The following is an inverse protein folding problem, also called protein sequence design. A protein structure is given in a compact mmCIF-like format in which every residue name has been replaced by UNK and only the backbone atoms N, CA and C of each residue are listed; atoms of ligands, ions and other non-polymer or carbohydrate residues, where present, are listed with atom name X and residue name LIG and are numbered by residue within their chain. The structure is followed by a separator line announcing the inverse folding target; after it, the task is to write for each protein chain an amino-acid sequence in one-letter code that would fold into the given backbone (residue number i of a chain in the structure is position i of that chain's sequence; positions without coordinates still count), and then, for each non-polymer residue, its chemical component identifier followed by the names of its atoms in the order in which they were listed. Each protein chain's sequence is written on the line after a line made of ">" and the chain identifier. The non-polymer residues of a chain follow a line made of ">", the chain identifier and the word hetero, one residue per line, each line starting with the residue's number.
data_IF_296290807865
#
_entry.id   IF_296290807865
#
_cell.length_a   1.000
_cell.length_b   1.000
_cell.length_c   1.000
_cell.angle_alpha   90.00
_cell.angle_beta   90.00
_cell.angle_gamma   90.00
#
_symmetry.space_group_name_H-M   'P 1'
#
loop_
_entity.id
_entity.type
_entity.pdbx_description
1 polymer ?
#
# COMPACT_ATOMS: atom_id res chain seq x y z
N UNK A 1 4.15 -26.25 20.47
CA UNK A 1 3.84 -24.71 19.97
C UNK A 1 2.25 -24.78 20.90
N UNK A 2 2.22 -22.98 21.48
CA UNK A 2 1.16 -23.27 22.47
C UNK A 2 -0.19 -22.88 21.44
N UNK A 3 -1.13 -23.52 21.79
CA UNK A 3 -2.74 -23.24 21.21
C UNK A 3 -3.61 -21.83 21.26
N UNK A 4 -3.88 -21.53 20.41
CA UNK A 4 -4.32 -20.17 20.03
C UNK A 4 -5.26 -19.49 20.57
N UNK A 5 -5.18 -18.38 21.65
CA UNK A 5 -6.41 -17.99 22.30
C UNK A 5 -6.91 -16.64 21.81
N UNK A 6 -6.43 -16.18 21.08
CA UNK A 6 -6.91 -14.96 19.92
C UNK A 6 -6.31 -15.40 18.84
N UNK A 7 -7.31 -14.41 16.91
CA UNK A 7 -7.06 -14.61 16.11
C UNK A 7 -5.95 -13.83 15.99
N UNK A 8 -4.73 -14.98 14.99
CA UNK A 8 -2.96 -14.53 14.76
C UNK A 8 -2.95 -13.01 13.48
N UNK A 9 -4.24 -13.38 13.07
CA UNK A 9 -4.14 -12.32 12.01
C UNK A 9 -5.09 -10.77 12.61
N UNK A 10 -6.21 -10.69 13.45
CA UNK A 10 -6.41 -9.49 14.11
C UNK A 10 -6.61 -9.49 15.22
N UNK A 11 -5.91 -10.32 16.18
CA UNK A 11 -6.43 -9.75 18.12
C UNK A 11 -7.50 -10.53 18.03
N UNK A 12 -8.76 -11.00 17.08
CA UNK A 12 -9.86 -10.87 17.83
C UNK A 12 -10.44 -12.09 18.27
N UNK A 13 -11.81 -11.85 19.03
CA UNK A 13 -12.12 -13.36 19.27
C UNK A 13 -11.90 -14.82 18.51
N UNK A 14 -11.66 -15.41 18.63
CA UNK A 14 -11.70 -17.48 17.95
C UNK A 14 -13.15 -18.14 18.63
N UNK A 15 -13.73 -18.99 17.92
CA UNK A 15 -14.66 -19.87 18.24
C UNK A 15 -13.79 -21.07 17.36
N UNK A 16 -14.05 -22.25 18.51
CA UNK A 16 -13.92 -23.71 17.72
C UNK A 16 -14.46 -23.78 17.09
N UNK A 17 -14.62 -24.55 15.76
CA UNK A 17 -15.38 -25.33 14.60
C UNK A 17 -15.02 -26.74 14.66
N UNK A 18 -15.65 -27.57 14.81
CA UNK A 18 -15.98 -29.31 14.44
C UNK A 18 -15.50 -29.26 12.84
N UNK A 19 -14.22 -30.17 12.63
CA UNK A 19 -13.49 -30.51 10.85
C UNK A 19 -13.37 -31.57 11.30
N UNK A 20 -14.43 -33.00 10.83
CA UNK A 20 -14.18 -34.12 10.92
C UNK A 20 -12.55 -34.70 10.57
N UNK A 21 -12.70 -33.96 8.99
CA UNK A 21 -12.05 -34.46 8.25
C UNK A 21 -10.44 -34.12 8.73
N UNK A 22 -10.15 -33.47 9.24
CA UNK A 22 -8.69 -32.62 9.39
C UNK A 22 -8.54 -33.54 10.90
N UNK A 23 -9.34 -34.13 12.08
CA UNK A 23 -9.52 -34.73 12.74
C UNK A 23 -8.95 -36.20 12.48
N UNK A 24 -9.97 -36.75 11.33
CA UNK A 24 -9.57 -38.25 10.87
C UNK A 24 -8.12 -38.17 10.39
N UNK A 25 -7.78 -36.87 9.28
CA UNK A 25 -5.93 -37.40 8.59
C UNK A 25 -5.29 -36.97 9.51
N UNK A 26 -5.43 -36.04 10.40
CA UNK A 26 -4.80 -36.00 12.17
C UNK A 26 -4.09 -37.31 12.51
N UNK A 27 -5.33 -38.46 12.80
CA UNK A 27 -5.23 -39.68 13.25
C UNK A 27 -4.38 -40.70 12.42
N UNK A 28 -4.30 -40.35 11.59
CA UNK A 28 -3.88 -41.13 9.92
C UNK A 28 -2.69 -40.96 9.95
N UNK A 29 -2.21 -39.59 10.02
CA UNK A 29 -0.85 -38.99 9.89
C UNK A 29 0.15 -39.44 10.95
N UNK A 30 -0.47 -39.49 12.38
CA UNK A 30 -0.60 -39.50 13.85
C UNK A 30 -1.35 -40.03 14.72
N UNK A 31 -1.12 -41.37 15.48
CA UNK A 31 -2.28 -42.23 16.29
C UNK A 31 -3.02 -40.88 17.58
N UNK A 32 -2.09 -40.46 17.69
CA UNK A 32 -2.26 -39.23 19.49
C UNK A 32 -1.89 -38.06 19.03
N UNK A 33 -2.67 -37.12 18.17
CA UNK A 33 -2.64 -35.74 18.19
C UNK A 33 -3.94 -35.10 18.10
N UNK A 34 -3.89 -34.42 19.27
CA UNK A 34 -4.59 -32.79 19.76
C UNK A 34 -4.83 -32.38 18.18
N UNK A 35 -6.43 -32.22 17.61
CA UNK A 35 -6.08 -31.50 16.97
C UNK A 35 -7.32 -30.33 17.12
N UNK A 36 -7.43 -28.77 16.91
CA UNK A 36 -8.19 -28.22 17.07
C UNK A 36 -8.43 -27.26 15.79
N UNK A 37 -9.62 -26.61 15.28
CA UNK A 37 -9.69 -25.95 14.27
C UNK A 37 -10.68 -24.24 14.87
N UNK A 38 -10.16 -23.35 14.48
CA UNK A 38 -10.44 -22.18 15.04
C UNK A 38 -11.41 -21.23 13.43
N UNK A 39 -11.92 -20.68 13.79
CA UNK A 39 -13.00 -19.58 12.95
C UNK A 39 -12.68 -18.08 14.20
N UNK A 40 -11.88 -17.40 13.38
CA UNK A 40 -12.20 -15.72 14.12
C UNK A 40 -13.51 -15.01 13.74
N UNK A 41 -14.30 -14.40 14.56
CA UNK A 41 -15.72 -13.55 14.65
C UNK A 41 -15.51 -12.65 13.95
N UNK A 42 -14.13 -11.82 14.21
CA UNK A 42 -14.04 -10.66 13.44
C UNK A 42 -13.65 -10.44 12.00
N UNK A 43 -12.60 -11.03 11.15
CA UNK A 43 -12.09 -11.36 10.21
C UNK A 43 -12.41 -12.35 9.02
N UNK A 44 -13.16 -13.55 9.93
CA UNK A 44 -13.23 -15.05 9.55
C UNK A 44 -11.92 -15.33 8.99
N UNK A 45 -11.08 -15.16 9.46
CA UNK A 45 -9.74 -16.17 9.74
C UNK A 45 -9.87 -17.40 10.16
N UNK A 46 -9.70 -18.80 9.32
CA UNK A 46 -9.33 -19.83 10.10
C UNK A 46 -8.19 -20.44 10.48
N UNK A 47 -7.77 -20.74 11.33
CA UNK A 47 -6.81 -21.79 12.13
C UNK A 47 -6.63 -22.61 12.78
N UNK A 48 -5.55 -23.78 12.15
CA UNK A 48 -5.34 -25.10 12.86
C UNK A 48 -4.41 -25.28 13.96
N UNK A 49 -4.63 -25.60 15.34
CA UNK A 49 -3.48 -26.22 16.21
C UNK A 49 -3.49 -27.75 15.89
N UNK A 50 -2.38 -28.20 16.33
CA UNK A 50 -1.88 -29.28 16.53
C UNK A 50 -0.38 -29.20 16.94
N UNK A 51 -0.49 -30.39 17.65
CA UNK A 51 0.51 -30.48 18.71
C UNK A 51 2.04 -31.39 17.72
N UNK A 52 1.78 -31.82 16.65
CA UNK A 52 3.00 -32.51 15.53
C UNK A 52 3.80 -30.82 15.51
N UNK A 53 5.21 -32.29 15.85
CA UNK A 53 6.69 -31.25 14.73
C UNK A 53 6.19 -30.80 13.66
N UNK A 54 6.40 -29.72 13.31
CA UNK A 54 6.90 -29.47 11.65
C UNK A 54 8.04 -29.98 11.33
N UNK A 55 8.94 -30.01 11.60
CA UNK A 55 10.40 -30.43 11.42
C UNK A 55 9.55 -32.13 10.85
N UNK A 56 8.27 -32.71 11.10
CA UNK A 56 8.28 -34.43 10.70
C UNK A 56 7.31 -33.95 9.83
N UNK A 57 6.44 -32.91 9.42
CA UNK A 57 5.83 -32.30 8.45
C UNK A 57 6.41 -32.20 7.14
N UNK A 58 7.66 -31.49 6.84
CA UNK A 58 8.30 -31.05 6.28
C UNK A 58 9.57 -31.75 5.76
N UNK A 59 10.21 -32.50 6.83
CA UNK A 59 11.06 -33.51 6.02
C UNK A 59 10.36 -34.64 4.93
N UNK A 60 9.72 -34.60 4.40
CA UNK A 60 8.78 -35.22 3.71
C UNK A 60 9.39 -34.61 1.92
N UNK A 61 10.27 -36.17 1.79
CA UNK A 61 11.54 -35.27 1.08
C UNK A 61 10.98 -34.94 -0.83
N UNK A 62 9.19 -34.11 -0.57
CA UNK A 62 9.04 -33.93 -1.77
C UNK A 62 8.51 -32.25 -1.72
N UNK A 63 8.84 -31.20 -1.70
CA UNK A 63 9.10 -30.03 -2.29
C UNK A 63 7.88 -30.47 -3.64
N UNK A 64 6.72 -30.01 -3.80
CA UNK A 64 6.52 -30.05 -5.34
C UNK A 64 6.78 -29.08 -6.54
N UNK A 65 7.14 -29.26 -7.50
CA UNK A 65 7.37 -28.15 -8.34
C UNK A 65 6.05 -27.47 -8.73
N UNK A 66 5.90 -26.15 -8.49
CA UNK A 66 4.81 -25.44 -9.09
C UNK A 66 4.30 -25.43 -10.61
N UNK A 67 2.95 -25.90 -10.66
CA UNK A 67 2.43 -26.92 -11.79
C UNK A 67 2.27 -25.49 -12.95
N UNK A 68 3.19 -25.31 -13.66
CA UNK A 68 2.77 -24.89 -15.04
C UNK A 68 2.47 -25.17 -16.22
N UNK A 69 0.94 -26.50 -16.51
CA UNK A 69 0.20 -26.35 -17.26
C UNK A 69 -0.80 -25.36 -17.96
N UNK A 70 -0.46 -24.17 -16.89
CA UNK A 70 -1.44 -22.92 -17.02
C UNK A 70 -0.61 -22.11 -16.97
N UNK A 71 0.25 -21.88 -17.06
CA UNK A 71 1.39 -20.93 -16.83
C UNK A 71 1.66 -20.02 -15.05
N UNK A 72 2.45 -18.92 -15.38
CA UNK A 72 3.06 -18.77 -13.59
C UNK A 72 2.24 -17.15 -13.53
N UNK A 73 1.28 -17.02 -12.96
CA UNK A 73 0.67 -15.47 -12.62
C UNK A 73 1.26 -14.83 -11.75
N UNK A 74 2.11 -14.95 -11.25
CA UNK A 74 2.94 -14.77 -9.38
C UNK A 74 3.76 -13.30 -10.87
N UNK A 75 4.36 -13.36 -11.35
CA UNK A 75 5.40 -12.85 -12.00
C UNK A 75 5.09 -11.91 -13.13
N UNK A 76 3.55 -11.85 -13.48
CA UNK A 76 2.75 -11.29 -14.72
C UNK A 76 2.12 -9.98 -13.32
N UNK A 77 1.81 -10.60 -12.39
CA UNK A 77 1.18 -9.85 -11.45
C UNK A 77 1.88 -8.59 -11.02
N UNK A 78 3.41 -9.52 -11.19
CA UNK A 78 4.34 -8.50 -10.01
C UNK A 78 4.76 -7.19 -11.38
N UNK A 79 4.64 -7.96 -12.59
CA UNK A 79 5.51 -6.63 -13.70
C UNK A 79 4.00 -5.67 -13.74
N UNK A 80 3.07 -5.87 -13.87
CA UNK A 80 1.57 -5.22 -14.07
C UNK A 80 1.79 -4.16 -12.70
N UNK A 81 2.24 -4.50 -11.78
CA UNK A 81 2.30 -3.37 -10.97
C UNK A 81 3.41 -2.59 -10.00
N UNK A 82 4.41 -2.96 -10.43
CA UNK A 82 5.88 -2.50 -10.46
C UNK A 82 7.06 -2.57 -11.54
N UNK A 83 7.40 -1.59 -11.56
CA UNK A 83 8.48 -1.28 -12.81
C UNK A 83 10.05 -1.67 -11.94
N UNK A 84 9.45 -3.17 -12.20
CA UNK A 84 10.65 -3.92 -11.96
C UNK A 84 12.18 -3.84 -12.71
N UNK A 85 12.61 -2.45 -13.63
CA UNK A 85 13.67 -2.21 -13.65
C UNK A 85 14.07 -1.15 -12.52
N UNK A 86 13.50 -0.49 -11.91
CA UNK A 86 14.01 -0.21 -11.45
C UNK A 86 14.54 -0.19 -9.85
N UNK A 87 14.50 -1.37 -9.84
CA UNK A 87 14.97 -2.54 -8.58
C UNK A 87 17.17 -2.43 -8.73
N UNK A 88 17.62 -1.76 -7.87
CA UNK A 88 19.01 -1.78 -7.54
C UNK A 88 19.17 -2.89 -6.53
N UNK A 89 18.18 -3.53 -5.65
CA UNK A 89 18.71 -4.95 -4.72
C UNK A 89 18.37 -6.16 -5.74
N UNK A 90 18.13 -7.58 -4.74
CA UNK A 90 18.13 -8.40 -4.98
C UNK A 90 16.17 -8.95 -4.97
N UNK A 91 15.95 -10.31 -5.75
CA UNK A 91 14.94 -10.92 -5.68
C UNK A 91 15.17 -11.93 -4.32
N UNK A 92 14.12 -12.17 -3.68
CA UNK A 92 14.48 -12.97 -2.08
C UNK A 92 13.57 -13.43 -2.43
N UNK A 93 13.07 -14.93 -2.22
CA UNK A 93 11.88 -15.95 -2.39
C UNK A 93 12.44 -16.52 -0.63
N UNK A 94 11.41 -16.20 0.30
CA UNK A 94 11.34 -16.74 1.64
C UNK A 94 10.41 -18.18 1.41
N UNK A 95 10.92 -19.13 1.70
CA UNK A 95 10.52 -20.70 1.61
C UNK A 95 10.21 -20.95 0.20
N UNK A 96 11.19 -20.41 -0.39
CA UNK A 96 11.24 -20.94 -1.92
C UNK A 96 11.15 -22.35 -2.65
N UNK A 97 11.46 -23.12 -1.95
CA UNK A 97 12.16 -24.58 -1.98
C UNK A 97 13.13 -24.43 -3.33
N UNK A 98 12.96 -24.28 -4.58
CA UNK A 98 14.04 -24.66 -5.68
C UNK A 98 14.11 -23.23 -6.34
N UNK A 99 13.58 -22.29 -5.87
CA UNK A 99 13.58 -20.60 -6.25
C UNK A 99 13.31 -20.21 -7.37
N UNK A 100 12.28 -21.01 -7.81
CA UNK A 100 11.30 -20.87 -8.85
C UNK A 100 11.34 -19.40 -9.44
N UNK A 101 10.24 -19.01 -8.37
CA UNK A 101 9.73 -17.07 -8.62
C UNK A 101 11.13 -16.54 -8.73
N UNK A 102 12.07 -17.12 -7.28
CA UNK A 102 13.31 -16.06 -7.11
C UNK A 102 14.44 -15.42 -8.51
N UNK A 103 14.24 -16.55 -9.42
CA UNK A 103 14.85 -16.53 -10.11
C UNK A 103 14.06 -15.99 -11.39
N UNK A 104 12.83 -15.94 -11.52
CA UNK A 104 12.01 -15.36 -12.72
C UNK A 104 12.20 -13.99 -12.89
N UNK A 105 11.63 -13.64 -11.61
CA UNK A 105 12.06 -12.30 -10.58
C UNK A 105 13.19 -11.59 -11.24
N UNK A 106 14.11 -12.45 -10.50
CA UNK A 106 15.92 -11.50 -10.86
C UNK A 106 16.55 -11.73 -12.24
N UNK A 107 15.71 -12.88 -13.01
CA UNK A 107 15.73 -12.62 -14.47
C UNK A 107 15.41 -10.97 -15.02
N UNK A 108 14.35 -11.41 -14.61
CA UNK A 108 13.58 -10.08 -15.20
C UNK A 108 13.59 -8.57 -14.88
N UNK A 109 14.74 -8.68 -13.04
CA UNK A 109 15.71 -7.29 -13.14
C UNK A 109 16.62 -7.11 -13.32
N UNK A 110 17.54 -8.30 -14.27
CA UNK A 110 18.49 -8.26 -14.90
C UNK A 110 19.48 -8.11 -13.96
N UNK A 111 19.06 -8.80 -12.48
CA UNK A 111 20.08 -9.14 -11.41
C UNK A 111 20.94 -10.13 -11.67
N UNK A 112 22.12 -10.21 -11.21
CA UNK A 112 23.56 -11.22 -11.17
C UNK A 112 22.87 -12.65 -10.58
N UNK A 113 22.37 -12.58 -9.47
CA UNK A 113 22.35 -13.50 -8.49
C UNK A 113 20.92 -13.03 -7.47
N UNK A 114 20.58 -14.33 -7.26
CA UNK A 114 19.13 -14.18 -6.37
C UNK A 114 19.43 -14.82 -5.11
N UNK A 115 18.38 -14.93 -4.50
CA UNK A 115 18.29 -15.54 -2.98
C UNK A 115 17.03 -16.51 -2.69
N UNK A 116 17.52 -17.59 -1.84
CA UNK A 116 16.28 -18.01 -1.23
C UNK A 116 16.49 -18.64 0.13
N UNK A 117 15.63 -18.43 0.85
CA UNK A 117 15.36 -18.70 2.36
C UNK A 117 14.80 -19.49 2.89
N UNK A 118 15.40 -20.36 3.46
CA UNK A 118 14.84 -21.67 3.89
C UNK A 118 15.12 -22.48 5.06
N UNK A 119 14.62 -23.37 5.85
CA UNK A 119 14.87 -24.40 6.54
C UNK A 119 15.65 -25.76 5.76
N UNK A 120 15.79 -25.70 4.56
CA UNK A 120 16.13 -26.95 3.68
C UNK A 120 16.83 -26.43 2.23
N UNK A 121 17.69 -26.47 2.64
CA UNK A 121 18.03 -25.99 0.96
C UNK A 121 17.69 -27.25 0.00
N UNK A 122 16.92 -26.77 -0.93
CA UNK A 122 16.39 -27.29 -2.30
C UNK A 122 16.71 -26.88 -3.60
N UNK A 123 17.93 -25.82 -3.25
CA UNK A 123 17.93 -24.52 -4.19
C UNK A 123 18.55 -25.55 -5.81
N UNK A 124 17.85 -25.77 -6.51
CA UNK A 124 18.06 -26.21 -8.30
C UNK A 124 19.46 -25.09 -8.85
N UNK A 125 19.57 -24.29 -8.85
CA UNK A 125 19.89 -22.83 -9.52
C UNK A 125 21.03 -22.48 -9.40
N UNK A 126 21.89 -23.11 -10.11
CA UNK A 126 23.81 -21.81 -9.67
C UNK A 126 23.56 -20.30 -9.60
N UNK A 127 22.40 -19.85 -10.20
CA UNK A 127 22.37 -17.95 -10.26
C UNK A 127 21.60 -17.61 -8.81
N UNK A 128 21.56 -18.89 -7.61
CA UNK A 128 20.38 -18.43 -6.63
C UNK A 128 22.04 -19.01 -5.64
N UNK A 129 21.43 -17.96 -4.72
CA UNK A 129 21.69 -18.23 -3.07
C UNK A 129 21.17 -19.30 -2.13
N UNK A 130 21.40 -20.35 -1.70
CA UNK A 130 20.78 -20.58 -0.23
C UNK A 130 21.13 -20.03 1.06
N UNK A 131 19.85 -19.45 1.62
CA UNK A 131 20.27 -19.30 3.63
C UNK A 131 19.64 -19.90 4.14
N UNK A 132 20.32 -20.73 5.36
CA UNK A 132 19.30 -20.81 6.16
C UNK A 132 18.57 -19.98 7.08
N UNK A 133 17.47 -20.44 7.25
CA UNK A 133 16.62 -19.90 8.58
C UNK A 133 15.50 -20.48 8.59
N UNK A 134 14.85 -21.00 10.10
CA UNK A 134 13.54 -21.57 10.80
C UNK A 134 13.02 -20.24 10.81
N UNK A 135 11.91 -20.39 9.91
CA UNK A 135 10.66 -19.28 9.94
C UNK A 135 9.77 -19.47 10.47
N UNK A 136 9.78 -20.36 11.54
CA UNK A 136 8.78 -20.43 12.61
C UNK A 136 9.83 -19.47 14.05
N UNK A 137 10.89 -19.35 14.10
CA UNK A 137 11.58 -19.19 15.12
C UNK A 137 11.97 -17.39 13.99
N UNK A 138 11.78 -16.94 12.99
CA UNK A 138 12.17 -15.88 12.15
C UNK A 138 12.84 -14.55 12.64
N UNK A 139 12.35 -14.21 13.85
CA UNK A 139 12.71 -13.32 14.72
C UNK A 139 14.41 -13.50 15.01
N UNK A 140 15.07 -14.41 15.18
CA UNK A 140 16.39 -14.73 15.86
C UNK A 140 16.58 -15.16 14.66
N UNK A 141 16.40 -15.60 13.48
CA UNK A 141 17.13 -16.89 12.78
C UNK A 141 17.21 -15.62 11.44
N UNK A 142 16.10 -14.87 11.40
CA UNK A 142 15.78 -13.96 9.81
C UNK A 142 16.64 -12.67 9.55
N UNK A 143 16.80 -12.08 10.92
CA UNK A 143 18.08 -10.61 10.62
C UNK A 143 19.20 -11.13 10.37
N UNK A 144 19.75 -12.22 11.05
CA UNK A 144 21.00 -12.48 10.92
C UNK A 144 21.17 -13.04 9.78
N UNK A 145 20.43 -13.56 9.25
CA UNK A 145 20.83 -14.47 7.59
C UNK A 145 20.49 -13.47 6.83
N UNK A 146 19.87 -12.47 6.58
CA UNK A 146 19.97 -11.33 5.35
C UNK A 146 21.00 -9.99 5.69
N UNK A 147 21.22 -9.57 6.92
CA UNK A 147 22.36 -8.63 7.46
C UNK A 147 23.49 -9.25 6.81
N UNK A 148 23.59 -10.36 7.10
CA UNK A 148 25.15 -10.44 6.15
C UNK A 148 25.34 -11.16 4.61
N UNK A 149 24.49 -10.47 4.33
CA UNK A 149 24.29 -10.18 2.91
C UNK A 149 24.35 -8.91 2.17
N UNK A 150 24.17 -8.12 3.11
CA UNK A 150 24.43 -6.59 2.78
C UNK A 150 22.81 -6.18 2.03
N UNK A 151 22.03 -6.66 2.50
CA UNK A 151 20.72 -6.04 1.83
C UNK A 151 19.79 -5.04 2.03
N UNK A 152 20.32 -4.29 3.24
CA UNK A 152 19.45 -3.26 4.00
C UNK A 152 19.37 -2.09 3.42
N UNK A 153 19.81 -1.41 2.43
CA UNK A 153 20.18 -0.25 1.89
C UNK A 153 19.37 -0.13 0.24
N UNK A 154 19.54 -1.55 -0.39
CA UNK A 154 18.38 -1.31 -1.70
C UNK A 154 17.49 -1.61 -1.60
N UNK A 155 16.70 -1.65 -2.70
CA UNK A 155 15.83 -1.91 -3.41
C UNK A 155 15.43 -2.99 -3.54
N UNK A 156 15.19 -4.06 -2.86
CA UNK A 156 14.68 -5.47 -2.94
C UNK A 156 13.44 -5.43 -3.42
N UNK A 157 13.06 -7.04 -3.68
CA UNK A 157 11.85 -8.00 -3.94
C UNK A 157 11.48 -9.24 -3.02
N UNK A 158 11.28 -8.96 -2.10
CA UNK A 158 10.67 -10.09 -1.09
C UNK A 158 9.86 -10.85 -1.35
N UNK A 159 9.67 -12.46 -2.06
CA UNK A 159 8.87 -12.92 -2.66
C UNK A 159 8.26 -14.09 -1.39
N UNK A 160 6.98 -14.13 -1.13
CA UNK A 160 6.76 -15.10 -0.08
C UNK A 160 5.17 -16.11 -0.49
N UNK A 161 5.51 -16.62 -1.62
CA UNK A 161 4.39 -17.60 -2.33
C UNK A 161 3.93 -18.71 -1.96
N UNK A 162 3.25 -18.97 -0.93
CA UNK A 162 2.59 -20.22 -0.01
C UNK A 162 3.62 -20.83 0.99
N UNK A 163 3.84 -19.63 1.65
CA UNK A 163 4.23 -19.31 2.81
C UNK A 163 3.56 -19.54 3.92
N UNK A 164 3.08 -18.62 4.05
CA UNK A 164 2.10 -18.15 5.33
C UNK A 164 1.61 -18.31 5.85
N UNK A 165 0.70 -19.80 5.66
CA UNK A 165 -0.57 -20.74 5.31
C UNK A 165 0.39 -21.80 6.78
N UNK A 166 1.66 -21.57 6.76
CA UNK A 166 2.59 -22.70 6.65
C UNK A 166 3.51 -22.39 7.82
N UNK A 167 3.40 -20.70 8.47
CA UNK A 167 3.99 -20.03 9.58
C UNK A 167 3.26 -19.74 10.53
N UNK A 168 3.74 -20.19 11.98
CA UNK A 168 2.71 -20.25 13.04
C UNK A 168 2.49 -18.49 13.47
N UNK A 169 3.01 -18.00 13.41
CA UNK A 169 3.18 -16.00 13.47
C UNK A 169 3.11 -16.16 12.34
N UNK A 170 2.62 -15.44 11.48
CA UNK A 170 2.55 -14.78 10.25
C UNK A 170 2.90 -13.37 10.35
N UNK A 171 2.08 -12.81 11.37
CA UNK A 171 3.04 -11.43 11.79
C UNK A 171 4.28 -11.08 12.29
N UNK A 172 4.49 -12.35 13.20
CA UNK A 172 6.24 -12.16 13.56
C UNK A 172 7.12 -12.18 12.10
N UNK A 173 7.13 -12.95 11.10
CA UNK A 173 7.87 -12.99 9.78
C UNK A 173 7.85 -11.44 9.16
N UNK A 174 6.29 -11.25 9.08
CA UNK A 174 6.19 -9.82 8.01
C UNK A 174 6.84 -8.68 9.43
N UNK A 175 6.58 -8.34 10.38
CA UNK A 175 6.88 -7.63 11.19
C UNK A 175 8.65 -7.65 11.14
N UNK A 176 9.61 -8.53 11.03
CA UNK A 176 10.89 -8.73 10.63
C UNK A 176 11.12 -8.33 9.34
N UNK A 177 10.46 -8.52 8.43
CA UNK A 177 10.96 -8.23 7.07
C UNK A 177 10.88 -6.55 6.83
N UNK A 178 9.83 -6.05 7.70
CA UNK A 178 9.35 -4.62 7.85
C UNK A 178 10.84 -3.43 7.68
N UNK A 179 11.70 -4.59 8.29
CA UNK A 179 12.92 -3.51 8.83
C UNK A 179 13.81 -3.03 7.20
N UNK A 180 13.24 -3.57 6.43
CA UNK A 180 13.48 -3.54 4.93
C UNK A 180 12.45 -2.53 3.93
N UNK A 181 12.67 -1.39 4.81
CA UNK A 181 11.38 -0.20 4.20
C UNK A 181 11.68 0.59 2.90
N UNK A 182 12.58 -0.11 2.30
CA UNK A 182 12.92 0.28 1.29
C UNK A 182 12.52 -0.69 0.17
N UNK A 183 11.71 -1.82 0.16
CA UNK A 183 11.67 -2.54 -0.48
C UNK A 183 10.34 -3.08 -0.86
N UNK A 184 10.17 -4.03 -1.93
CA UNK A 184 8.26 -4.42 -2.17
C UNK A 184 8.72 -5.96 -1.50
N UNK A 185 7.46 -6.31 -1.38
CA UNK A 185 6.86 -7.55 -1.03
C UNK A 185 5.99 -8.27 -1.63
N UNK A 186 6.19 -9.34 -2.69
CA UNK A 186 4.74 -9.78 -3.01
C UNK A 186 4.58 -11.06 -2.32
N UNK A 187 3.46 -11.45 -1.72
CA UNK A 187 2.57 -12.46 -0.88
C UNK A 187 1.82 -13.29 -1.45
N UNK A 188 1.87 -14.34 -1.88
CA UNK A 188 0.74 -14.94 -2.08
C UNK A 188 0.17 -15.90 -1.11
N UNK A 189 -1.22 -16.19 -0.86
CA UNK A 189 -1.39 -17.57 -0.13
C UNK A 189 -3.32 -18.43 -0.99
N UNK A 190 -3.39 -19.20 -0.50
CA UNK A 190 -4.59 -19.70 -0.86
C UNK A 190 -5.98 -18.89 -0.43
N UNK A 191 -6.77 -19.07 -1.08
CA UNK A 191 -8.10 -17.92 -1.17
C UNK A 191 -9.03 -19.15 -0.76
N UNK A 192 -8.97 -19.20 0.29
CA UNK A 192 -10.21 -19.79 1.61
C UNK A 192 -11.56 -19.24 1.49
N UNK A 193 -11.84 -18.01 0.80
CA UNK A 193 -12.97 -16.97 0.69
C UNK A 193 -13.49 -17.28 0.03
N UNK A 194 -13.36 -18.07 -1.02
CA UNK A 194 -13.94 -18.58 -2.30
C UNK A 194 -14.52 -20.46 -1.58
N UNK A 195 -15.31 -20.71 -2.59
CA UNK A 195 -16.20 -22.10 -2.83
C UNK A 195 -14.58 -22.99 -3.85
N UNK A 196 -14.33 -24.28 -2.96
CA UNK A 196 -13.33 -24.78 -3.96
C UNK A 196 -13.96 -26.20 -4.59
N UNK A 197 -14.17 -26.92 -5.75
CA UNK A 197 -14.21 -27.69 -6.09
C UNK A 197 -13.84 -29.06 -5.67
N UNK A 198 -14.30 -30.16 -5.96
CA UNK A 198 -14.26 -31.26 -5.70
C UNK A 198 -13.02 -32.20 -6.05
N UNK A 199 -12.69 -31.71 -7.28
CA UNK A 199 -11.44 -31.36 -7.96
C UNK A 199 -10.04 -30.62 -7.42
N UNK A 200 -10.29 -29.38 -6.91
CA UNK A 200 -9.43 -28.68 -6.22
C UNK A 200 -9.46 -29.26 -4.59
N UNK A 201 -9.99 -29.57 -3.84
CA UNK A 201 -10.42 -29.82 -3.04
C UNK A 201 -9.20 -30.85 -1.96
N UNK A 202 -8.72 -31.51 -3.31
CA UNK A 202 -7.50 -32.84 -2.69
C UNK A 202 -5.95 -32.01 -2.39
N UNK A 203 -6.25 -31.00 -2.79
CA UNK A 203 -4.38 -30.17 -2.70
C UNK A 203 -4.91 -28.99 -1.51
N UNK A 204 -5.91 -28.37 -1.22
CA UNK A 204 -6.65 -27.11 -0.65
C UNK A 204 -6.84 -27.39 0.69
N UNK A 205 -7.51 -27.74 0.64
CA UNK A 205 -8.63 -27.47 2.06
C UNK A 205 -8.70 -27.88 3.32
N UNK A 206 -7.26 -29.03 3.57
CA UNK A 206 -7.65 -29.64 4.81
C UNK A 206 -6.15 -30.54 4.63
N UNK A 207 -4.98 -29.91 4.78
CA UNK A 207 -3.36 -30.30 5.16
C UNK A 207 -3.09 -29.59 6.38
N UNK A 208 -2.47 -30.85 7.41
CA UNK A 208 -2.04 -30.39 8.73
C UNK A 208 -1.26 -29.37 8.55
N UNK A 209 -0.37 -29.40 7.35
CA UNK A 209 0.80 -28.33 7.22
C UNK A 209 0.02 -26.87 6.73
N UNK A 210 -1.32 -27.07 6.37
CA UNK A 210 -1.75 -25.28 6.56
C UNK A 210 -2.36 -25.17 8.29
N UNK A 211 -1.63 -24.63 8.68
CA UNK A 211 -2.10 -23.97 9.86
C UNK A 211 -3.07 -22.58 9.91
N UNK A 212 -2.99 -21.81 8.82
CA UNK A 212 -4.00 -20.64 8.31
C UNK A 212 -4.66 -20.64 6.90
N UNK A 213 -6.26 -20.11 7.11
CA UNK A 213 -6.97 -20.62 6.49
C UNK A 213 -7.50 -19.21 5.75
N UNK A 214 -7.14 -18.25 4.94
CA UNK A 214 -7.06 -16.75 4.80
C UNK A 214 -8.08 -16.56 3.64
N UNK A 215 -9.22 -16.12 4.11
CA UNK A 215 -10.11 -14.78 2.95
C UNK A 215 -9.43 -13.80 2.63
N UNK A 216 -9.45 -12.99 1.75
CA UNK A 216 -9.34 -11.40 1.28
C UNK A 216 -9.15 -10.79 2.58
N UNK A 217 -10.37 -10.78 3.46
CA UNK A 217 -10.62 -9.87 4.40
C UNK A 217 -9.33 -10.19 5.71
N UNK A 218 -8.75 -10.90 6.04
CA UNK A 218 -8.19 -11.48 7.11
C UNK A 218 -6.86 -11.41 6.29
N UNK A 219 -6.35 -11.68 4.91
CA UNK A 219 -5.61 -11.20 4.92
C UNK A 219 -5.32 -10.16 4.21
N UNK A 220 -5.74 -9.44 4.23
CA UNK A 220 -5.58 -7.55 3.87
C UNK A 220 -5.41 -7.21 5.50
N UNK A 221 -6.29 -7.93 6.71
CA UNK A 221 -5.93 -6.93 7.54
C UNK A 221 -4.61 -7.57 8.02
N UNK A 222 -4.26 -8.63 8.04
CA UNK A 222 -2.72 -9.07 8.22
C UNK A 222 -1.69 -8.26 7.77
N UNK A 223 -1.74 -7.86 6.52
CA UNK A 223 -0.74 -6.86 5.79
C UNK A 223 -1.09 -6.03 6.27
N UNK A 224 -2.06 -5.17 6.52
CA UNK A 224 -2.37 -3.84 7.19
C UNK A 224 -1.65 -3.46 8.65
N UNK A 225 -2.07 -4.41 9.28
CA UNK A 225 -1.88 -4.37 10.62
C UNK A 225 -0.27 -5.33 10.88
N UNK A 226 0.75 -5.42 10.11
CA UNK A 226 1.70 -5.13 10.04
C UNK A 226 2.50 -3.76 9.27
N UNK A 227 1.80 -2.80 8.77
CA UNK A 227 1.86 -1.96 8.65
C UNK A 227 2.55 -1.79 7.40
N UNK A 228 2.05 -2.48 6.34
CA UNK A 228 2.69 -2.43 5.09
C UNK A 228 1.49 -1.76 4.20
N UNK A 229 1.43 -0.71 3.00
CA UNK A 229 0.68 0.10 1.92
C UNK A 229 0.52 -1.10 1.17
N UNK A 230 -0.73 -1.43 0.65
CA UNK A 230 -0.80 -2.00 -0.59
C UNK A 230 -0.47 -1.47 -1.74
N UNK A 231 0.01 -1.32 -2.83
CA UNK A 231 0.18 -1.03 -4.22
C UNK A 231 -0.66 -1.93 -5.37
N UNK A 232 -1.19 -3.41 -4.98
CA UNK A 232 -1.78 -4.11 -5.84
C UNK A 232 -2.57 -5.43 -4.77
N UNK A 233 -3.85 -5.83 -5.19
CA UNK A 233 -4.55 -7.21 -4.58
C UNK A 233 -4.82 -7.66 -5.69
N UNK A 234 -4.67 -8.65 -6.15
CA UNK A 234 -5.48 -9.97 -6.57
C UNK A 234 -6.55 -10.97 -5.88
N UNK A 235 -7.41 -11.54 -6.61
CA UNK A 235 -7.89 -12.24 -6.07
C UNK A 235 -8.14 -13.61 -7.62
N UNK A 236 -6.99 -14.75 -7.72
CA UNK A 236 -7.30 -15.91 -8.53
C UNK A 236 -8.12 -16.71 -8.89
N UNK A 237 -9.01 -17.16 -9.50
CA UNK A 237 -10.06 -17.87 -9.26
C UNK A 237 -9.49 -18.85 -10.12
N UNK A 238 -10.69 -20.49 -10.13
CA UNK A 238 -10.55 -21.32 -10.96
C UNK A 238 -10.18 -21.43 -12.57
N UNK A 239 -9.74 -22.44 -13.32
CA UNK A 239 -9.71 -23.76 -13.03
C UNK A 239 -8.47 -23.73 -12.03
N UNK A 240 -7.55 -23.19 -12.09
CA UNK A 240 -6.19 -22.65 -11.29
C UNK A 240 -6.90 -22.81 -9.63
N UNK A 241 -5.87 -23.22 -8.46
CA UNK A 241 -5.93 -23.24 -6.85
C UNK A 241 -6.53 -21.86 -7.10
N UNK A 242 -7.07 -21.37 -6.22
CA UNK A 242 -7.90 -20.01 -5.48
C UNK A 242 -5.79 -19.41 -5.02
N UNK A 243 -6.15 -18.04 -5.24
CA UNK A 243 -4.98 -17.47 -4.41
C UNK A 243 -5.51 -15.96 -4.23
N UNK A 244 -4.94 -15.68 -3.02
CA UNK A 244 -4.58 -14.04 -3.09
C UNK A 244 -3.67 -13.66 -3.20
N UNK A 245 -3.50 -13.09 -4.02
CA UNK A 245 -2.04 -12.17 -4.25
C UNK A 245 -2.18 -10.28 -3.65
N UNK A 246 -1.17 -10.25 -2.77
CA UNK A 246 -0.74 -8.62 -2.96
C UNK A 246 0.78 -8.38 -3.31
N UNK A 247 0.56 -7.02 -3.70
CA UNK A 247 1.87 -6.54 -3.76
C UNK A 247 2.08 -5.19 -2.92
N UNK A 248 3.00 -5.27 -2.04
CA UNK A 248 3.00 -4.11 -1.04
C UNK A 248 4.37 -3.63 -0.57
N UNK A 249 4.52 -2.41 -0.10
CA UNK A 249 5.73 -2.11 0.23
C UNK A 249 5.46 -1.37 2.09
N UNK A 250 7.17 -0.92 2.55
CA UNK A 250 7.01 -0.27 3.74
C UNK A 250 7.24 1.16 3.47
N UNK A 251 5.53 2.07 3.62
CA UNK A 251 6.15 3.44 3.33
C UNK A 251 4.77 3.68 5.21
N UNK A 252 5.14 4.86 5.08
CA UNK A 252 4.43 5.22 6.82
C UNK A 252 3.25 5.91 5.93
N UNK A 253 2.34 5.36 6.49
CA UNK A 253 0.88 6.05 6.58
C UNK A 253 1.24 7.60 6.89
N UNK A 254 1.29 8.34 6.08
CA UNK A 254 0.66 9.65 5.93
C UNK A 254 -0.17 10.55 5.68
N UNK A 255 -1.23 10.16 6.37
CA UNK A 255 -2.68 11.39 6.21
C UNK A 255 -2.28 12.67 6.24
N UNK A 256 -2.71 12.97 4.77
CA UNK A 256 -2.44 14.52 4.37
C UNK A 256 -2.83 15.50 5.89
N UNK A 257 -4.06 15.10 6.21
CA UNK A 257 -4.64 15.58 7.58
C UNK A 257 -3.48 16.74 8.38
N UNK A 258 -2.53 15.49 8.94
CA UNK A 258 -1.79 15.63 9.57
C UNK A 258 -0.59 17.36 8.94
N UNK A 259 -0.59 17.18 7.29
CA UNK A 259 0.01 18.23 6.84
C UNK A 259 -0.83 19.59 6.28
N UNK A 260 -1.95 19.79 7.04
CA UNK A 260 -2.75 21.18 6.19
C UNK A 260 -2.35 22.10 6.38
N UNK A 261 -1.08 22.10 7.91
CA UNK A 261 -0.63 23.35 8.48
C UNK A 261 0.56 24.26 7.12
N UNK A 262 1.53 23.26 6.92
CA UNK A 262 2.41 23.25 5.82
C UNK A 262 1.50 23.62 4.82
N UNK A 263 0.49 22.81 4.18
CA UNK A 263 -0.17 22.78 2.65
C UNK A 263 -0.34 24.29 2.42
N UNK A 264 -1.53 24.95 3.50
CA UNK A 264 -1.89 26.31 3.99
C UNK A 264 -0.96 27.20 4.04
N UNK A 265 0.16 26.94 4.50
CA UNK A 265 1.74 27.80 4.28
C UNK A 265 1.84 27.88 2.63
N UNK A 266 2.45 27.04 2.37
CA UNK A 266 2.63 26.58 1.09
C UNK A 266 1.92 27.52 0.09
N UNK A 267 0.66 26.95 -0.29
CA UNK A 267 -0.35 28.15 -1.32
C UNK A 267 -0.51 29.17 -0.37
N UNK A 268 -0.48 29.73 0.62
CA UNK A 268 -0.79 31.23 1.32
C UNK A 268 0.54 31.98 0.55
N UNK A 269 1.88 31.25 0.96
CA UNK A 269 2.93 31.85 0.33
C UNK A 269 3.12 32.02 -0.61
N UNK A 270 2.99 31.36 -1.75
CA UNK A 270 2.61 31.39 -3.47
C UNK A 270 1.98 32.33 -3.63
N UNK A 271 0.65 32.83 -2.83
CA UNK A 271 -0.44 33.86 -2.95
C UNK A 271 0.34 35.22 -2.65
N UNK A 272 1.20 35.15 -1.58
CA UNK A 272 1.32 36.65 -1.59
C UNK A 272 2.62 36.97 -2.68
N UNK A 273 3.33 36.04 -2.91
CA UNK A 273 4.21 36.26 -3.62
C UNK A 273 3.83 36.75 -5.06
N UNK A 274 2.67 36.28 -5.53
CA UNK A 274 1.57 36.73 -6.77
C UNK A 274 1.13 38.33 -6.45
N UNK A 275 0.90 38.44 -5.33
CA UNK A 275 0.10 39.87 -4.86
C UNK A 275 0.86 40.89 -5.06
N UNK A 276 2.06 40.90 -3.98
CA UNK A 276 3.25 41.61 -3.64
C UNK A 276 4.03 41.98 -5.28
N UNK A 277 4.22 41.15 -5.89
CA UNK A 277 4.48 41.32 -7.33
C UNK A 277 3.78 41.41 -8.56
N UNK A 278 2.50 41.85 -8.02
CA UNK A 278 1.43 42.04 -9.52
C UNK A 278 1.09 43.80 -8.90
N UNK A 279 0.80 43.90 -7.53
CA UNK A 279 -0.02 44.92 -7.09
C UNK A 279 0.40 45.89 -6.81
N UNK A 280 1.69 46.31 -6.87
CA UNK A 280 2.02 47.79 -6.97
C UNK A 280 2.02 48.55 -8.07
N UNK A 281 2.43 48.14 -8.86
CA UNK A 281 1.81 49.05 -10.37
C UNK A 281 0.46 48.46 -11.24
N UNK A 282 0.01 47.50 -10.61
CA UNK A 282 -1.57 47.60 -11.53
C UNK A 282 -2.86 47.04 -10.52
N UNK A 283 -3.64 47.26 -11.19
CA UNK A 283 -5.29 47.18 -10.11
C UNK A 283 -5.09 45.58 -10.29
N UNK A 284 -5.21 45.62 -8.71
CA UNK A 284 -5.13 43.73 -8.59
C UNK A 284 -6.44 43.67 -7.65
N UNK A 285 -7.16 42.56 -7.97
CA UNK A 285 -8.16 41.83 -8.11
C UNK A 285 -8.48 40.63 -7.17
N UNK A 286 -8.88 40.50 -6.11
CA UNK A 286 -8.92 38.60 -5.92
C UNK A 286 -10.33 38.14 -5.92
N UNK A 287 -10.06 37.13 -6.89
CA UNK A 287 -11.67 36.37 -7.24
C UNK A 287 -11.49 35.36 -6.50
N UNK A 288 -12.25 34.97 -5.43
CA UNK A 288 -12.13 33.86 -4.51
C UNK A 288 -11.37 34.62 -2.93
N UNK A 289 -12.18 34.40 -2.02
CA UNK A 289 -11.91 34.28 -0.54
C UNK A 289 -11.98 33.51 0.37
N UNK A 290 -10.91 32.06 -0.54
CA UNK A 290 -10.65 30.85 0.59
C UNK A 290 -9.99 31.03 1.52
N UNK A 291 -9.58 30.06 2.45
CA UNK A 291 -8.76 30.55 3.08
C UNK A 291 -7.39 30.20 3.24
N UNK A 292 -6.86 30.07 1.62
CA UNK A 292 -5.62 30.29 1.35
C UNK A 292 -5.83 31.89 1.27
N UNK A 293 -6.48 32.57 0.33
CA UNK A 293 -5.98 34.21 0.06
C UNK A 293 -6.32 34.45 1.10
N UNK A 294 -7.02 34.28 2.34
CA UNK A 294 -7.54 34.62 3.18
C UNK A 294 -6.42 34.80 4.48
N UNK A 295 -5.54 33.91 4.38
CA UNK A 295 -4.23 33.98 5.14
C UNK A 295 -2.82 34.53 4.39
N UNK A 296 -2.90 34.58 3.02
CA UNK A 296 -2.09 35.48 2.04
C UNK A 296 -2.29 37.18 2.44
N UNK A 297 -3.47 37.47 2.21
CA UNK A 297 -4.01 38.68 2.82
C UNK A 297 -3.15 38.87 4.15
N UNK A 298 -3.65 38.38 5.28
CA UNK A 298 -3.57 38.51 6.74
C UNK A 298 -1.98 38.12 6.79
N UNK A 299 -0.90 37.94 6.04
CA UNK A 299 0.92 37.77 5.81
C UNK A 299 0.84 38.83 4.87
N UNK A 300 0.21 39.68 4.48
CA UNK A 300 1.17 41.69 3.68
C UNK A 300 0.49 41.98 4.59
N UNK A 301 1.47 43.42 4.85
CA UNK A 301 1.37 44.73 5.48
C UNK A 301 0.78 45.70 4.44
N UNK A 302 -0.08 45.97 5.21
CA UNK A 302 -1.37 47.15 4.49
C UNK A 302 -1.83 46.43 3.08
N UNK A 303 -2.52 45.13 3.31
CA UNK A 303 -2.74 44.74 1.93
C UNK A 303 -3.81 45.46 0.90
N UNK A 304 -4.58 46.83 1.62
CA UNK A 304 -5.06 47.60 0.94
C UNK A 304 -4.41 48.24 -0.04
N UNK A 305 -2.74 48.23 0.12
CA UNK A 305 -2.11 48.79 -1.31
C UNK A 305 -2.14 48.27 -2.00
N UNK A 306 -1.96 46.75 -2.02
CA UNK A 306 -1.74 45.96 -3.41
C UNK A 306 -3.20 45.42 -4.43
N UNK A 307 -4.21 45.44 -3.13
CA UNK A 307 -5.53 44.60 -3.56
C UNK A 307 -6.15 45.88 -3.70
N UNK A 308 -6.65 46.06 -4.66
CA UNK A 308 -7.99 47.16 -4.70
C UNK A 308 -9.14 46.50 -4.06
N UNK A 309 -9.83 45.12 -4.50
CA UNK A 309 -11.21 44.82 -4.52
C UNK A 309 -11.04 43.02 -4.30
N UNK A 310 -11.69 42.17 -3.38
CA UNK A 310 -12.30 40.60 -3.58
C UNK A 310 -13.58 40.67 -3.94
N UNK A 311 -13.62 39.62 -4.95
CA UNK A 311 -14.57 39.44 -5.57
C UNK A 311 -15.28 37.72 -4.59
N UNK A 312 -15.95 37.59 -3.76
CA UNK A 312 -16.20 36.63 -3.40
C UNK A 312 -17.75 36.48 -3.08
N UNK A 313 -18.29 35.44 -3.33
CA UNK A 313 -19.80 35.02 -3.32
C UNK A 313 -20.47 34.54 -2.23
N UNK A 314 -19.48 33.66 -1.49
CA UNK A 314 -19.86 32.89 -0.30
C UNK A 314 -19.43 33.65 1.11
N UNK A 315 -19.01 34.57 0.82
CA UNK A 315 -18.85 35.16 2.13
C UNK A 315 -19.62 36.73 2.29
N UNK A 316 -20.58 36.78 3.41
CA UNK A 316 -21.54 38.33 3.22
C UNK A 316 -20.54 39.37 4.61
N UNK A 317 -19.61 39.35 3.71
CA UNK A 317 -18.86 40.60 4.31
C UNK A 317 -18.54 42.30 3.38
N UNK A 318 -18.73 43.08 4.43
CA UNK A 318 -18.64 44.34 3.33
C UNK A 318 -16.99 44.35 3.01
N UNK A 319 -15.94 44.35 3.73
CA UNK A 319 -14.50 44.33 4.06
C UNK A 319 -13.79 43.08 4.39
N UNK A 320 -12.96 42.92 4.11
CA UNK A 320 -12.03 41.63 4.70
C UNK A 320 -10.46 42.32 4.90
N UNK A 321 -9.97 42.69 5.86
CA UNK A 321 -8.51 43.63 6.37
C UNK A 321 -8.75 44.70 5.66
N UNK A 322 -9.19 45.32 5.45
CA UNK A 322 -9.69 47.09 5.05
C UNK A 322 -9.77 47.08 3.21
N UNK A 323 -9.66 45.74 2.45
CA UNK A 323 -10.51 45.69 1.39
C UNK A 323 -11.76 45.76 0.91
N UNK A 324 -12.33 45.75 0.39
CA UNK A 324 -13.37 45.94 -0.01
C UNK A 324 -14.07 44.61 -0.77
N UNK A 325 -15.17 43.96 -0.18
CA UNK A 325 -15.38 42.67 -0.70
C UNK A 325 -16.92 42.66 -1.42
N UNK A 326 -17.04 42.74 -2.81
CA UNK A 326 -18.19 41.97 -3.88
C UNK A 326 -18.54 40.93 -3.87
N UNK A 327 -19.90 40.81 -4.50
CA UNK A 327 -20.18 39.56 -5.07
C UNK A 327 -19.53 39.00 -6.51
N UNK A 328 -19.32 40.51 -7.18
CA UNK A 328 -19.27 39.93 -8.68
C UNK A 328 -18.56 40.58 -9.82
N UNK A 329 -17.69 41.17 -10.61
CA UNK A 329 -16.96 41.88 -11.13
C UNK A 329 -18.00 42.75 -11.79
N UNK A 330 -18.84 42.95 -11.97
CA UNK A 330 -20.21 43.16 -12.62
C UNK A 330 -20.27 44.45 -11.60
N UNK A 331 -20.28 44.46 -10.28
CA UNK A 331 -20.62 44.92 -9.50
C UNK A 331 -19.78 46.58 -8.92
N UNK A 332 -18.66 46.64 -9.90
CA UNK A 332 -17.62 48.04 -10.53
C UNK A 332 -18.59 48.47 -11.34
N UNK A 333 -19.12 49.34 -11.20
CA UNK A 333 -18.90 50.56 -12.43
C UNK A 333 -17.84 51.19 -12.86
N UNK A 334 -16.45 50.01 -13.76
CA UNK A 334 -15.61 50.36 -14.38
C UNK A 334 -14.93 49.29 -15.26
N UNK A 335 -14.35 49.74 -16.80
CA UNK A 335 -13.90 49.34 -17.55
C UNK A 335 -12.21 48.68 -17.13
N UNK A 336 -12.22 46.85 -17.10
CA UNK A 336 -11.07 46.77 -16.80
C UNK A 336 -10.28 46.38 -17.69
N UNK A 337 -9.09 47.15 -17.99
CA UNK A 337 -7.77 46.92 -18.87
C UNK A 337 -6.52 46.00 -18.92
N UNK A 338 -5.71 45.98 -19.78
CA UNK A 338 -4.50 45.65 -19.61
C UNK A 338 -4.03 45.45 -18.44
N UNK A 339 -4.31 46.09 -17.42
CA UNK A 339 -2.86 46.88 -16.40
C UNK A 339 -4.42 46.22 -15.02
N UNK A 340 -5.21 45.62 -15.56
CA UNK A 340 -6.40 44.73 -14.03
C UNK A 340 -5.54 43.11 -14.71
N UNK A 341 -5.36 42.88 -12.97
CA UNK A 341 -4.67 42.02 -12.67
C UNK A 341 -5.63 40.75 -11.78
N UNK A 342 -6.74 39.96 -12.29
CA UNK A 342 -7.22 39.03 -11.58
C UNK A 342 -6.76 37.88 -10.68
N UNK A 343 -6.27 37.60 -9.52
CA UNK A 343 -5.90 36.66 -9.21
C UNK A 343 -6.94 35.66 -8.38
N UNK A 344 -6.88 34.21 -8.64
CA UNK A 344 -7.90 33.28 -8.10
C UNK A 344 -7.51 32.76 -7.01
N UNK A 345 -8.10 33.11 -5.92
CA UNK A 345 -7.76 32.40 -4.84
C UNK A 345 -8.33 31.19 -4.47
N UNK A 346 -8.88 30.19 -5.33
CA UNK A 346 -9.17 29.17 -5.46
C UNK A 346 -8.17 27.88 -5.98
N UNK A 347 -8.03 26.88 -5.36
CA UNK A 347 -6.98 26.09 -5.46
C UNK A 347 -7.40 24.83 -6.84
N UNK A 348 -9.15 25.02 -6.68
CA UNK A 348 -9.76 24.20 -7.68
C UNK A 348 -9.71 23.96 -9.28
N UNK A 349 -8.49 23.58 -9.77
CA UNK A 349 -8.85 23.67 -11.16
C UNK A 349 -10.11 23.87 -11.84
N UNK A 350 -11.45 23.45 -11.71
CA UNK A 350 -12.90 23.33 -12.16
C UNK A 350 -13.13 25.31 -12.21
N UNK A 351 -12.35 25.78 -11.01
CA UNK A 351 -13.25 26.76 -10.58
C UNK A 351 -12.54 28.01 -11.33
N UNK A 352 -11.35 27.45 -11.04
CA UNK A 352 -10.32 28.30 -11.86
C UNK A 352 -10.52 28.81 -13.53
N UNK A 353 -10.71 27.78 -14.02
CA UNK A 353 -11.38 27.35 -15.54
C UNK A 353 -12.42 28.19 -15.22
N UNK A 354 -13.43 28.08 -14.75
CA UNK A 354 -14.82 28.93 -14.71
C UNK A 354 -14.79 30.27 -14.62
N UNK A 355 -14.27 30.73 -13.48
CA UNK A 355 -13.63 32.12 -13.50
C UNK A 355 -12.74 32.40 -14.74
N UNK A 356 -11.28 31.89 -15.36
CA UNK A 356 -11.06 32.50 -16.65
C UNK A 356 -12.21 32.73 -17.28
N UNK A 357 -12.51 31.51 -18.10
CA UNK A 357 -13.71 31.73 -18.92
C UNK A 357 -14.38 32.94 -18.94
N UNK A 358 -15.07 33.27 -17.41
CA UNK A 358 -15.93 34.34 -17.18
C UNK A 358 -15.26 35.71 -17.47
N UNK A 359 -13.88 36.24 -17.03
CA UNK A 359 -13.55 37.45 -17.58
C UNK A 359 -13.03 37.26 -18.37
N UNK A 360 -12.48 36.05 -19.50
CA UNK A 360 -12.37 36.61 -20.63
C UNK A 360 -13.73 36.83 -21.62
N UNK A 361 -14.71 36.56 -21.44
CA UNK A 361 -16.19 36.91 -21.96
C UNK A 361 -16.45 38.69 -21.36
N UNK A 362 -15.84 38.88 -20.54
CA UNK A 362 -16.66 40.45 -19.63
C UNK A 362 -15.58 41.36 -19.98
N UNK A 363 -14.19 40.96 -20.09
CA UNK A 363 -12.71 41.66 -20.00
C UNK A 363 -11.79 40.99 -20.90
N UNK A 364 -11.66 40.93 -22.01
CA UNK A 364 -11.07 40.31 -22.84
C UNK A 364 -9.46 40.53 -22.82
N UNK A 365 -9.01 41.98 -22.01
CA UNK A 365 -7.71 42.19 -22.10
C UNK A 365 -6.99 42.32 -20.41
N UNK A 366 -8.29 41.69 -19.54
CA UNK A 366 -7.94 41.61 -18.27
C UNK A 366 -6.46 40.12 -18.08
N UNK A 367 -5.76 40.24 -17.17
CA UNK A 367 -4.45 39.19 -17.14
C UNK A 367 -5.26 38.45 -15.79
N UNK A 368 -5.11 37.16 -16.09
CA UNK A 368 -5.66 35.73 -14.87
C UNK A 368 -4.90 35.32 -14.24
N UNK A 369 -4.34 35.42 -12.98
CA UNK A 369 -3.48 34.71 -12.37
C UNK A 369 -4.04 33.23 -11.53
N UNK A 370 -3.22 32.08 -11.80
CA UNK A 370 -3.16 31.30 -10.67
C UNK A 370 -2.40 30.74 -9.81
N UNK A 371 -2.41 29.71 -8.81
CA UNK A 371 -1.37 29.44 -7.92
C UNK A 371 -1.28 27.89 -8.93
N UNK A 372 -0.44 27.88 -9.57
CA UNK A 372 -0.11 26.36 -10.12
C UNK A 372 -0.03 25.33 -8.87
N UNK A 373 -0.58 24.24 -9.39
CA UNK A 373 -0.61 23.09 -8.45
C UNK A 373 0.38 22.05 -9.13
N UNK A 374 1.93 22.16 -8.69
CA UNK A 374 1.86 21.08 -8.97
C UNK A 374 1.91 19.82 -8.69
#
# INVERSE_FOLDING_TARGET
>A
MNDFSTCPVCNGKIKIIENEFCKIRSQLIYNEVEFKQYICENCYHSCTYHDVPLELIYNAENALPTDRELGDYRLEFIKKSLDITKLDGMAIEIGGGPGELAEQVRVACSQSRGLVVDFVDRVSLDSLDFVYSDLNNCERTLPSALDDIGISNKKNVFLLSHVLEHIFDPFAILNVLKKFSNSYFFIEVPDFGVYHDSTVLRYSVNCPDHIHYFNSRSFLTLIQRCGFNVIAFERQSAPLVPALRVLCECSSFENSVFDYNAHLNKVSSSLVDIIESNGINNELYIWGLSSFSAKAIAKIKNPEKFINVIFDTKYHLETYNGIPVLKDPTELDKVFNQESVFVCGSTFSVVQNAMRKKLQCMYADAKFITVDYE
#
